data_IF_859257956605
#
_entry.id   IF_859257956605
#
_cell.length_a   1.000
_cell.length_b   1.000
_cell.length_c   1.000
_cell.angle_alpha   90.00
_cell.angle_beta   90.00
_cell.angle_gamma   90.00
#
_symmetry.space_group_name_H-M   'P 1'
#
loop_
_entity.id
_entity.type
_entity.pdbx_description
1 polymer ?
#
# COMPACT_ATOMS: atom_id res chain seq x y z
N UNK A 1 -55.48 18.13 -18.13
CA UNK A 1 -54.06 17.78 -17.83
C UNK A 1 -53.19 16.28 -18.72
N UNK A 2 -54.08 16.49 -19.93
CA UNK A 2 -53.25 15.45 -21.09
C UNK A 2 -52.08 16.53 -22.31
N UNK A 3 -51.87 17.83 -22.21
CA UNK A 3 -51.02 18.54 -23.07
C UNK A 3 -49.73 18.66 -22.01
N UNK A 4 -49.36 18.95 -20.96
CA UNK A 4 -48.35 19.02 -20.47
C UNK A 4 -47.12 17.93 -20.48
N UNK A 5 -47.71 16.54 -20.78
CA UNK A 5 -46.61 15.69 -20.64
C UNK A 5 -46.15 15.16 -21.73
N UNK A 6 -46.74 15.48 -22.76
CA UNK A 6 -46.26 15.65 -24.09
C UNK A 6 -45.08 16.20 -24.49
N UNK A 7 -44.67 17.55 -23.80
CA UNK A 7 -43.61 18.31 -24.00
C UNK A 7 -42.39 18.01 -23.35
N UNK A 8 -42.59 17.03 -22.18
CA UNK A 8 -41.51 16.85 -21.17
C UNK A 8 -40.80 15.42 -21.96
N UNK A 9 -41.94 14.36 -22.70
CA UNK A 9 -41.26 13.46 -23.77
C UNK A 9 -40.41 13.60 -25.05
N UNK A 10 -40.71 15.31 -25.85
CA UNK A 10 -40.53 15.20 -26.51
C UNK A 10 -38.82 16.07 -26.43
N UNK A 11 -38.16 16.29 -24.99
CA UNK A 11 -37.14 16.65 -24.91
C UNK A 11 -36.20 15.53 -24.42
N UNK A 12 -36.44 14.15 -24.28
CA UNK A 12 -36.02 12.89 -23.91
C UNK A 12 -35.75 12.42 -24.78
N UNK A 13 -36.14 13.18 -26.45
CA UNK A 13 -35.55 12.29 -27.61
C UNK A 13 -34.63 12.72 -28.83
N UNK A 14 -34.17 14.10 -28.45
CA UNK A 14 -32.77 14.43 -29.22
C UNK A 14 -31.60 14.26 -28.80
N UNK A 15 -31.39 13.51 -28.20
CA UNK A 15 -30.17 12.70 -27.55
C UNK A 15 -30.01 11.20 -27.87
N UNK A 16 -30.25 11.08 -28.88
CA UNK A 16 -30.49 9.17 -29.48
C UNK A 16 -29.89 9.96 -31.25
N UNK A 17 -28.83 9.11 -31.52
CA UNK A 17 -28.18 8.80 -32.68
C UNK A 17 -27.50 9.89 -33.72
N UNK A 18 -26.51 10.07 -32.67
CA UNK A 18 -25.12 10.38 -33.86
C UNK A 18 -23.93 9.08 -33.17
N UNK A 19 -23.79 7.85 -33.99
CA UNK A 19 -22.54 7.34 -34.26
C UNK A 19 -22.06 8.02 -35.36
N UNK A 20 -20.29 8.28 -34.99
CA UNK A 20 -19.36 8.38 -35.44
C UNK A 20 -17.91 8.72 -34.53
N UNK A 21 -17.39 7.74 -34.56
CA UNK A 21 -15.78 8.19 -33.98
C UNK A 21 -15.90 8.14 -32.61
N UNK A 22 -15.86 6.89 -32.01
CA UNK A 22 -15.18 6.47 -30.82
C UNK A 22 -13.54 7.14 -30.64
N UNK A 23 -13.58 8.43 -30.15
CA UNK A 23 -11.93 8.61 -29.68
C UNK A 23 -12.35 8.29 -28.44
N UNK A 24 -11.16 7.77 -27.58
CA UNK A 24 -11.08 7.20 -26.24
C UNK A 24 -11.10 8.12 -25.86
N UNK A 25 -11.89 8.83 -24.98
CA UNK A 25 -11.60 9.92 -23.88
C UNK A 25 -10.71 9.46 -22.94
N UNK A 26 -8.91 9.71 -23.23
CA UNK A 26 -8.56 9.40 -22.70
C UNK A 26 -8.34 9.58 -21.41
N UNK A 27 -8.30 8.52 -20.01
CA UNK A 27 -8.59 9.66 -18.63
C UNK A 27 -7.47 10.84 -18.34
N UNK A 28 -7.97 11.57 -19.12
CA UNK A 28 -6.78 13.00 -18.55
C UNK A 28 -7.35 13.55 -17.31
N UNK A 29 -7.81 12.72 -16.46
CA UNK A 29 -7.82 13.19 -14.92
C UNK A 29 -6.13 13.25 -14.77
N UNK A 30 -5.28 14.57 -15.43
CA UNK A 30 -4.06 14.62 -15.01
C UNK A 30 -3.84 15.49 -14.02
N UNK A 31 -4.18 15.17 -12.54
CA UNK A 31 -4.06 15.22 -11.38
C UNK A 31 -2.78 16.48 -11.79
N UNK A 32 -2.62 17.82 -12.10
CA UNK A 32 -1.50 18.50 -11.91
C UNK A 32 -0.94 19.09 -10.49
N UNK A 33 -1.11 17.95 -9.48
CA UNK A 33 -0.83 18.76 -8.24
C UNK A 33 0.30 17.69 -7.67
N UNK A 34 0.98 17.71 -8.29
CA UNK A 34 2.53 16.70 -7.89
C UNK A 34 4.14 17.57 -8.43
N UNK A 35 3.80 19.02 -7.93
CA UNK A 35 5.25 19.93 -7.99
C UNK A 35 5.25 20.71 -6.84
N UNK A 36 6.34 20.04 -5.94
CA UNK A 36 7.64 20.78 -5.44
C UNK A 36 8.56 20.22 -6.38
N UNK A 37 9.68 20.30 -6.67
CA UNK A 37 10.99 20.24 -7.23
C UNK A 37 12.08 20.36 -6.43
N UNK A 38 11.77 19.87 -5.45
CA UNK A 38 12.93 20.11 -4.34
C UNK A 38 13.17 18.67 -3.68
N UNK A 39 12.08 17.49 -3.69
CA UNK A 39 12.80 16.39 -2.67
C UNK A 39 11.92 15.07 -3.34
N UNK A 40 11.88 14.70 -4.78
CA UNK A 40 11.46 13.77 -5.95
C UNK A 40 10.28 12.85 -4.49
N UNK A 41 9.07 13.51 -3.96
CA UNK A 41 8.16 12.75 -2.89
C UNK A 41 6.86 12.94 -3.26
N UNK A 42 5.74 12.51 -3.09
CA UNK A 42 4.44 12.79 -3.13
C UNK A 42 4.42 13.72 -1.76
N UNK A 43 3.29 14.85 -1.94
CA UNK A 43 3.48 15.79 -1.09
C UNK A 43 1.77 16.57 -1.00
N UNK A 44 0.95 16.15 -0.37
CA UNK A 44 -0.30 16.51 -0.31
C UNK A 44 -0.26 17.89 0.40
N UNK A 45 -1.13 19.05 -0.03
CA UNK A 45 -1.80 19.97 1.34
C UNK A 45 -2.71 19.75 2.01
N UNK A 46 -3.57 18.79 1.90
CA UNK A 46 -4.31 18.42 2.88
C UNK A 46 -4.72 16.89 3.17
N UNK A 47 -5.48 16.39 4.27
CA UNK A 47 -5.75 15.18 4.63
C UNK A 47 -6.75 14.55 2.95
N UNK A 48 -7.41 15.68 2.82
CA UNK A 48 -8.66 15.35 1.54
C UNK A 48 -8.32 15.01 0.79
N UNK A 49 -6.98 15.87 0.17
CA UNK A 49 -6.07 15.23 -1.41
C UNK A 49 -5.64 13.63 -1.56
N UNK A 50 -5.24 13.20 0.09
CA UNK A 50 -4.73 12.47 0.23
C UNK A 50 -5.96 11.36 0.25
N UNK A 51 -6.69 11.24 0.94
CA UNK A 51 -7.57 10.64 1.07
C UNK A 51 -8.15 10.25 -0.76
N UNK A 52 -8.11 11.50 -1.26
CA UNK A 52 -9.26 10.90 -3.17
C UNK A 52 -7.96 9.94 -3.72
N UNK A 53 -6.19 10.41 -3.77
CA UNK A 53 -5.47 9.64 -4.23
C UNK A 53 -5.49 8.25 -3.99
N UNK A 54 -5.67 8.22 -2.63
CA UNK A 54 -5.85 6.58 -2.31
C UNK A 54 -7.27 6.03 -2.55
N UNK A 55 -8.22 6.75 -2.65
CA UNK A 55 -9.52 6.22 -3.24
C UNK A 55 -9.35 5.60 -4.81
N UNK A 56 -9.07 6.98 -5.64
CA UNK A 56 -8.74 6.53 -6.95
C UNK A 56 -8.59 5.23 -6.90
N UNK A 57 -7.49 5.22 -6.87
CA UNK A 57 -5.96 3.99 -6.99
C UNK A 57 -6.67 2.84 -6.70
N UNK A 58 -7.87 2.94 -5.33
CA UNK A 58 -8.40 1.40 -4.75
C UNK A 58 -9.24 1.04 -5.62
N UNK A 59 -10.15 2.17 -5.93
CA UNK A 59 -11.35 1.55 -6.53
C UNK A 59 -11.29 1.33 -8.68
N UNK A 60 -9.95 2.25 -9.01
CA UNK A 60 -9.74 2.34 -10.35
C UNK A 60 -9.01 0.74 -11.02
N UNK A 61 -9.21 -0.69 -9.89
CA UNK A 61 -8.76 -1.69 -10.25
C UNK A 61 -7.28 -1.80 -10.93
N UNK A 62 -6.26 -0.41 -10.68
CA UNK A 62 -4.96 -0.64 -11.21
C UNK A 62 -4.43 -1.48 -10.72
N UNK A 63 -3.16 -1.90 -11.53
CA UNK A 63 -2.02 -3.00 -10.64
C UNK A 63 -1.12 -1.70 -10.14
N UNK A 64 -1.03 -2.05 -9.01
CA UNK A 64 0.09 -0.65 -8.34
C UNK A 64 1.29 -0.64 -8.22
N UNK A 65 1.87 -1.67 -9.01
CA UNK A 65 3.18 -2.08 -9.45
C UNK A 65 3.62 -1.12 -10.63
N UNK A 66 2.53 -1.76 -11.96
CA UNK A 66 2.56 -1.07 -13.36
C UNK A 66 2.86 0.49 -12.72
N UNK A 67 1.97 1.50 -12.35
CA UNK A 67 1.65 2.38 -11.72
C UNK A 67 3.09 2.60 -11.06
N UNK A 68 3.66 2.08 -9.97
CA UNK A 68 4.71 2.42 -9.09
C UNK A 68 5.92 2.81 -10.60
N UNK A 69 5.96 2.24 -11.25
CA UNK A 69 7.09 1.99 -12.60
C UNK A 69 7.33 2.75 -13.52
N UNK A 70 5.86 3.28 -13.63
CA UNK A 70 5.11 4.09 -14.11
C UNK A 70 5.82 5.89 -13.97
N UNK A 71 5.20 6.05 -12.72
CA UNK A 71 5.71 7.26 -11.66
C UNK A 71 7.59 7.91 -12.07
N UNK A 72 7.68 6.33 -11.74
CA UNK A 72 8.93 6.64 -11.91
C UNK A 72 10.00 6.49 -13.20
N UNK A 73 9.46 6.58 -14.33
CA UNK A 73 9.70 6.32 -15.50
C UNK A 73 9.57 7.94 -15.87
N UNK A 74 8.57 8.62 -15.13
CA UNK A 74 8.15 9.84 -15.33
C UNK A 74 9.15 10.72 -15.17
N UNK A 75 9.66 10.34 -14.10
CA UNK A 75 10.55 11.52 -13.37
C UNK A 75 9.92 11.89 -12.29
N UNK A 76 8.70 11.50 -11.70
CA UNK A 76 8.00 11.80 -10.63
C UNK A 76 8.77 11.73 -9.18
N UNK A 77 8.90 10.60 -8.59
CA UNK A 77 9.73 10.09 -7.89
C UNK A 77 10.09 8.23 -7.84
N UNK A 78 10.70 7.90 -7.21
CA UNK A 78 10.66 6.32 -7.34
C UNK A 78 10.12 5.46 -6.05
N UNK A 79 8.73 5.03 -6.24
CA UNK A 79 7.74 4.42 -5.08
C UNK A 79 8.65 2.79 -4.58
N UNK A 80 8.69 3.23 -3.37
CA UNK A 80 8.57 2.20 -2.33
C UNK A 80 8.30 0.77 -2.82
N UNK A 81 7.36 0.52 -3.23
CA UNK A 81 6.57 -0.37 -4.00
C UNK A 81 7.57 -1.21 -5.19
N UNK A 82 7.81 -0.38 -6.48
CA UNK A 82 8.93 -0.17 -6.72
C UNK A 82 10.64 -0.98 -6.63
N UNK A 83 11.18 0.09 -5.84
CA UNK A 83 12.28 -0.18 -5.25
C UNK A 83 12.09 -1.40 -4.76
N UNK A 84 11.28 -2.06 -3.88
CA UNK A 84 11.34 -3.31 -3.51
C UNK A 84 11.16 -4.62 -4.54
N UNK A 85 10.57 -3.84 -6.21
CA UNK A 85 10.78 -5.02 -6.60
C UNK A 85 12.14 -5.03 -8.10
N UNK A 86 12.78 -3.98 -7.72
CA UNK A 86 13.71 -3.69 -8.97
C UNK A 86 14.35 -4.94 -9.02
N UNK A 87 15.47 -4.86 -10.16
CA UNK A 87 16.64 -6.02 -10.57
C UNK A 87 17.64 -4.91 -10.05
N UNK A 88 18.69 -5.58 -9.55
CA UNK A 88 19.92 -4.84 -9.42
C UNK A 88 20.40 -3.80 -10.80
N UNK A 89 20.20 -4.05 -11.48
CA UNK A 89 20.64 -3.61 -13.02
C UNK A 89 19.82 -2.34 -12.75
N UNK A 90 18.52 -2.62 -12.79
CA UNK A 90 17.57 -1.50 -12.56
C UNK A 90 18.36 -0.65 -11.74
N UNK A 91 18.11 -1.26 -10.31
CA UNK A 91 18.38 -0.30 -9.00
C UNK A 91 19.80 0.53 -9.33
N UNK A 92 20.90 0.39 -10.03
CA UNK A 92 21.95 0.82 -10.16
C UNK A 92 21.61 1.70 -11.63
N UNK A 93 20.78 1.69 -12.33
CA UNK A 93 20.59 2.73 -12.83
C UNK A 93 20.08 3.98 -12.43
N UNK A 94 18.92 3.88 -11.71
CA UNK A 94 18.53 4.54 -10.31
C UNK A 94 19.17 4.95 -9.09
N UNK A 95 20.41 4.94 -9.70
CA UNK A 95 21.31 5.19 -8.13
C UNK A 95 20.89 4.73 -6.76
N UNK A 96 20.00 3.77 -6.80
CA UNK A 96 19.37 3.21 -5.35
C UNK A 96 20.36 2.18 -4.41
N UNK A 97 20.74 2.03 -3.63
CA UNK A 97 21.26 1.30 -2.94
C UNK A 97 20.89 0.87 -1.52
N UNK A 98 20.37 -0.79 -1.89
CA UNK A 98 19.61 -1.62 -1.08
C UNK A 98 20.49 -1.54 0.61
N UNK A 99 21.57 -0.67 1.00
CA UNK A 99 22.15 -0.44 1.98
C UNK A 99 21.37 0.96 2.75
N UNK A 100 21.06 1.98 1.64
CA UNK A 100 20.68 2.66 2.09
C UNK A 100 18.99 3.40 1.65
N UNK A 101 18.28 2.17 1.48
CA UNK A 101 17.15 1.77 1.39
C UNK A 101 16.18 1.61 3.00
N UNK A 102 15.11 2.08 3.28
CA UNK A 102 14.55 2.21 4.47
C UNK A 102 14.28 0.97 4.35
N UNK A 103 13.89 0.37 5.66
CA UNK A 103 13.16 -1.24 5.78
C UNK A 103 11.72 -0.80 6.59
N UNK A 104 10.45 -0.57 5.70
CA UNK A 104 9.28 -1.08 5.77
C UNK A 104 8.24 -2.23 5.45
N UNK A 105 7.95 -2.77 6.68
CA UNK A 105 7.64 -4.36 7.04
C UNK A 105 6.23 -4.11 6.60
N UNK A 106 6.06 -3.42 5.44
CA UNK A 106 4.03 -3.34 5.01
C UNK A 106 4.00 -4.19 3.98
N UNK A 107 2.81 -4.69 4.46
CA UNK A 107 2.42 -5.74 2.74
C UNK A 107 1.43 -5.01 1.89
N UNK A 108 0.82 -3.68 2.39
CA UNK A 108 -0.04 -2.75 1.63
C UNK A 108 0.71 -2.14 0.77
N UNK A 109 0.63 -2.79 -0.80
CA UNK A 109 0.80 -2.20 -1.80
C UNK A 109 0.71 -0.78 -1.91
N UNK A 110 -0.74 -0.10 -1.28
CA UNK A 110 -1.04 1.61 -1.24
C UNK A 110 0.02 2.03 -0.38
N UNK A 111 0.83 1.69 0.84
CA UNK A 111 1.53 2.16 1.43
C UNK A 111 3.06 2.77 0.94
N UNK A 112 3.17 1.34 0.46
CA UNK A 112 4.20 1.28 -0.42
C UNK A 112 4.33 2.10 -1.60
N UNK A 113 3.25 2.76 -2.04
CA UNK A 113 3.65 3.23 -3.27
C UNK A 113 3.64 4.68 -2.60
N UNK A 114 3.04 5.61 -1.69
CA UNK A 114 2.83 6.48 -1.01
C UNK A 114 4.32 7.00 -0.69
N UNK A 115 5.19 5.98 -0.16
CA UNK A 115 6.35 6.55 0.06
C UNK A 115 7.74 6.70 -0.89
N UNK A 116 8.38 7.44 -1.22
CA UNK A 116 9.46 7.37 -1.83
C UNK A 116 10.71 6.40 -1.11
N UNK A 117 12.33 6.24 -1.84
CA UNK A 117 12.86 5.44 -1.87
C UNK A 117 13.61 5.58 -0.58
N UNK A 118 13.15 7.19 0.15
CA UNK A 118 13.65 7.19 1.47
C UNK A 118 12.75 6.95 2.73
N UNK A 119 11.49 6.58 2.37
CA UNK A 119 10.43 6.31 2.63
C UNK A 119 9.86 6.97 3.54
N UNK A 120 9.32 8.44 2.81
CA UNK A 120 8.80 9.42 2.80
C UNK A 120 7.79 9.70 2.10
N UNK A 121 6.95 10.53 2.77
CA UNK A 121 5.36 11.33 1.76
C UNK A 121 5.41 12.55 2.95
N UNK A 122 4.85 13.70 2.43
CA UNK A 122 4.53 14.80 2.52
C UNK A 122 3.41 15.32 2.45
N UNK A 123 2.33 15.70 3.89
CA UNK A 123 1.55 15.54 4.37
C UNK A 123 1.15 16.90 5.22
N UNK A 124 0.32 18.04 4.71
CA UNK A 124 0.14 19.40 4.90
C UNK A 124 1.76 19.76 5.27
N UNK A 125 2.31 20.51 6.55
CA UNK A 125 3.82 20.95 6.72
C UNK A 125 4.53 19.97 7.12
N UNK A 126 4.24 18.71 7.19
CA UNK A 126 4.96 17.97 7.84
C UNK A 126 5.65 16.54 6.84
N UNK A 127 6.62 16.15 6.58
CA UNK A 127 7.16 15.12 6.14
C UNK A 127 7.24 13.48 7.23
N UNK A 128 6.73 12.58 6.59
CA UNK A 128 6.59 11.18 7.46
C UNK A 128 7.23 10.48 6.96
N UNK A 129 8.67 9.89 7.52
CA UNK A 129 9.37 8.58 7.11
C UNK A 129 8.95 7.47 7.97
N UNK A 130 9.16 6.55 7.18
CA UNK A 130 8.78 5.03 7.99
C UNK A 130 10.35 4.17 7.76
N UNK A 131 11.41 4.10 8.53
CA UNK A 131 12.47 3.02 8.49
C UNK A 131 12.31 2.37 9.99
N UNK A 132 13.00 1.06 9.61
CA UNK A 132 12.09 -0.02 10.86
C UNK A 132 11.34 -0.16 11.82
N UNK A 133 11.44 0.36 13.25
CA UNK A 133 10.69 0.33 14.17
C UNK A 133 9.92 1.89 14.51
N UNK A 134 10.46 2.53 13.29
CA UNK A 134 9.71 3.84 13.63
C UNK A 134 9.17 4.59 12.37
N UNK A 135 8.54 5.52 13.06
CA UNK A 135 7.94 6.84 11.88
C UNK A 135 8.30 7.83 12.48
N UNK A 136 8.75 9.03 11.53
CA UNK A 136 9.54 10.16 11.88
C UNK A 136 8.51 10.88 11.32
N UNK A 137 7.90 11.97 12.15
CA UNK A 137 7.48 13.12 11.91
C UNK A 137 8.04 14.20 11.73
N UNK A 138 8.41 15.17 10.73
CA UNK A 138 9.12 16.49 10.99
C UNK A 138 8.52 17.24 9.97
N UNK A 139 9.20 18.82 10.14
CA UNK A 139 9.36 19.92 9.40
C UNK A 139 10.41 19.99 8.78
N UNK A 140 10.67 21.05 7.41
CA UNK A 140 11.70 21.43 7.15
C UNK A 140 12.73 21.25 7.79
N UNK A 141 13.91 20.79 7.70
CA UNK A 141 15.12 20.76 8.49
C UNK A 141 14.96 19.84 9.54
N UNK A 142 13.84 19.38 9.93
CA UNK A 142 14.10 18.38 11.13
C UNK A 142 14.83 16.81 11.10
N UNK A 143 14.69 16.54 9.46
CA UNK A 143 15.65 14.90 9.32
C UNK A 143 17.07 15.32 9.83
N UNK A 144 17.40 16.08 10.03
CA UNK A 144 19.06 16.04 10.38
C UNK A 144 19.08 15.46 11.95
N UNK A 145 17.73 16.01 12.59
CA UNK A 145 17.81 15.06 13.98
C UNK A 145 18.03 13.55 14.25
N UNK A 146 17.67 13.09 13.33
CA UNK A 146 17.23 11.63 12.74
C UNK A 146 18.40 10.99 13.33
N UNK A 147 19.85 11.35 12.89
CA UNK A 147 21.03 10.63 13.27
C UNK A 147 21.24 10.62 14.80
N UNK A 148 20.97 11.56 15.51
CA UNK A 148 21.12 12.23 16.83
C UNK A 148 19.78 11.63 18.04
N UNK A 149 18.94 11.37 17.33
CA UNK A 149 18.22 10.36 17.59
C UNK A 149 18.09 8.74 17.75
N UNK A 150 18.59 8.26 16.98
CA UNK A 150 19.01 6.82 16.86
C UNK A 150 20.45 6.93 17.40
N UNK A 151 21.34 7.62 17.97
CA UNK A 151 22.42 7.81 18.37
C UNK A 151 22.20 7.60 20.36
N UNK A 152 21.31 9.00 20.36
CA UNK A 152 20.53 8.58 21.75
C UNK A 152 19.83 7.34 22.01
N UNK A 153 18.81 6.86 21.50
CA UNK A 153 17.81 5.69 21.62
C UNK A 153 19.12 4.13 21.60
N UNK A 154 20.36 3.86 20.52
CA UNK A 154 20.94 2.91 20.95
C UNK A 154 22.03 3.27 22.16
N UNK A 155 22.19 4.44 22.48
CA UNK A 155 22.80 3.90 23.91
C UNK A 155 21.70 4.43 25.22
N UNK A 156 20.37 3.69 24.75
CA UNK A 156 19.69 3.86 25.65
C UNK A 156 19.10 4.82 26.89
N UNK A 157 19.34 6.31 26.05
CA UNK A 157 19.86 7.34 26.88
C UNK A 157 17.89 8.29 26.34
N UNK A 158 17.53 7.62 25.23
CA UNK A 158 15.83 7.51 25.17
C UNK A 158 15.31 6.06 25.02
N UNK A 159 13.89 6.11 25.37
CA UNK A 159 13.42 4.51 25.10
C UNK A 159 11.91 5.00 25.12
N UNK A 160 11.32 4.30 23.77
CA UNK A 160 10.07 4.27 23.55
C UNK A 160 9.20 3.32 23.11
N UNK A 161 8.46 3.19 24.05
CA UNK A 161 7.50 1.98 24.42
C UNK A 161 6.46 1.59 22.94
N UNK A 162 6.06 0.17 22.76
CA UNK A 162 5.34 -0.09 20.81
C UNK A 162 3.94 0.59 21.14
N UNK A 163 3.60 1.39 20.46
CA UNK A 163 2.54 2.30 20.60
C UNK A 163 2.77 3.55 20.77
N UNK A 164 3.84 3.86 21.62
CA UNK A 164 4.19 5.34 22.11
C UNK A 164 4.85 6.32 20.64
N UNK A 165 4.44 7.63 21.09
CA UNK A 165 5.07 8.68 20.53
C UNK A 165 6.16 9.36 21.77
N UNK A 166 7.30 9.89 20.93
CA UNK A 166 8.16 10.42 21.67
C UNK A 166 8.88 12.23 21.01
N UNK A 167 8.52 12.56 21.19
CA UNK A 167 9.10 14.20 21.07
C UNK A 167 10.46 14.61 21.22
N UNK A 168 11.16 14.01 20.15
CA UNK A 168 12.62 14.58 20.77
C UNK A 168 13.11 15.80 20.37
N UNK A 169 12.37 16.86 19.51
CA UNK A 169 12.53 18.29 19.30
C UNK A 169 11.46 19.16 19.06
N UNK A 170 11.44 20.00 18.52
CA UNK A 170 10.29 21.12 18.27
C UNK A 170 9.87 20.16 16.97
N UNK A 171 10.74 19.76 16.15
CA UNK A 171 10.82 20.10 14.79
C UNK A 171 10.76 18.38 14.61
N UNK A 172 11.04 17.14 15.42
CA UNK A 172 11.07 16.00 15.48
C UNK A 172 10.26 15.32 16.07
N UNK A 173 9.38 14.39 15.98
CA UNK A 173 8.82 13.42 16.60
C UNK A 173 8.79 11.87 15.93
N UNK A 174 9.23 10.92 16.97
CA UNK A 174 9.09 9.76 16.45
C UNK A 174 8.13 8.84 17.05
N UNK A 175 7.30 8.26 16.29
CA UNK A 175 6.37 7.19 16.91
C UNK A 175 6.93 5.60 16.63
N UNK A 176 7.13 4.97 17.80
CA UNK A 176 7.49 3.68 17.71
C UNK A 176 6.12 2.66 17.42
N UNK A 177 6.29 1.88 15.96
CA UNK A 177 4.88 1.15 15.78
C UNK A 177 4.73 -0.30 16.31
N UNK A 178 3.25 -0.34 17.20
CA UNK A 178 3.29 -1.83 17.27
C UNK A 178 3.03 -2.77 16.10
N UNK A 179 3.48 -2.96 14.96
CA UNK A 179 3.34 -3.39 13.59
C UNK A 179 3.75 -4.84 13.60
N UNK A 180 3.55 -6.11 13.86
CA UNK A 180 4.33 -7.23 13.94
C UNK A 180 4.95 -6.97 12.86
N UNK A 181 6.09 -7.76 13.06
CA UNK A 181 6.82 -8.87 11.74
C UNK A 181 5.83 -10.27 11.19
N UNK A 182 6.84 -10.28 9.76
CA UNK A 182 5.64 -11.33 9.55
C UNK A 182 6.13 -12.81 9.99
N UNK A 183 5.25 -13.31 10.14
CA UNK A 183 5.16 -14.51 11.22
C UNK A 183 4.58 -15.58 10.14
N UNK A 184 5.77 -16.56 9.58
CA UNK A 184 5.13 -17.81 8.86
C UNK A 184 3.93 -18.66 9.70
N UNK A 185 2.93 -19.14 9.29
CA UNK A 185 1.62 -19.82 9.93
C UNK A 185 2.31 -21.22 9.60
N UNK A 186 2.62 -21.77 10.70
CA UNK A 186 2.40 -23.04 10.80
C UNK A 186 1.00 -23.70 11.95
N UNK A 187 -0.14 -23.34 10.99
CA UNK A 187 -1.06 -24.37 11.28
C UNK A 187 -1.99 -23.29 12.54
N UNK A 188 -2.10 -21.95 13.00
CA UNK A 188 -2.81 -21.40 13.66
C UNK A 188 -3.32 -19.78 13.33
N UNK A 189 -4.42 -19.38 13.22
CA UNK A 189 -4.69 -18.05 12.88
C UNK A 189 -4.08 -17.24 13.91
N UNK A 190 -2.78 -16.00 13.42
CA UNK A 190 -2.42 -14.92 14.19
C UNK A 190 -2.75 -13.74 12.98
N UNK A 191 -2.73 -12.31 13.33
CA UNK A 191 -2.57 -11.28 13.07
C UNK A 191 -1.31 -11.08 12.18
N UNK A 192 -1.90 -11.05 10.48
CA UNK A 192 -0.84 -10.95 9.81
C UNK A 192 -0.10 -12.27 9.11
N UNK A 193 -1.02 -12.76 8.71
CA UNK A 193 -0.70 -14.24 8.04
C UNK A 193 0.02 -14.60 6.64
N UNK A 194 0.90 -15.17 6.47
CA UNK A 194 1.37 -15.34 5.84
C UNK A 194 1.76 -16.70 5.04
N UNK A 195 1.45 -17.16 4.03
CA UNK A 195 1.31 -18.36 3.25
C UNK A 195 2.05 -18.41 2.29
N UNK A 196 2.91 -19.38 2.44
CA UNK A 196 3.84 -19.36 0.70
C UNK A 196 3.72 -21.03 0.22
N UNK A 197 3.43 -20.92 -0.92
CA UNK A 197 2.98 -21.94 -1.87
C UNK A 197 3.70 -22.04 -3.45
N UNK A 198 4.33 -23.52 -2.98
CA UNK A 198 5.73 -23.24 -4.22
C UNK A 198 4.97 -24.07 -5.78
N UNK A 199 5.14 -23.42 -6.61
CA UNK A 199 4.78 -24.11 -7.90
C UNK A 199 6.08 -25.05 -7.87
N UNK A 200 7.38 -24.42 -7.46
CA UNK A 200 8.55 -25.23 -8.28
C UNK A 200 9.34 -24.45 -6.86
N UNK A 201 10.97 -24.90 -6.85
CA UNK A 201 11.95 -24.05 -6.27
C UNK A 201 12.44 -22.90 -7.23
N UNK A 202 11.86 -22.53 -7.82
CA UNK A 202 11.97 -20.83 -8.77
C UNK A 202 10.94 -19.92 -8.64
N UNK A 203 9.61 -20.58 -8.64
CA UNK A 203 8.33 -19.98 -8.75
C UNK A 203 7.63 -20.40 -7.43
N UNK A 204 6.73 -19.09 -6.37
CA UNK A 204 5.99 -19.67 -5.36
C UNK A 204 4.96 -17.91 -5.29
N UNK A 205 3.76 -18.59 -4.87
CA UNK A 205 2.37 -18.02 -4.73
C UNK A 205 2.89 -17.41 -3.33
N UNK A 206 2.30 -16.43 -3.04
CA UNK A 206 2.86 -15.62 -1.63
C UNK A 206 1.22 -15.09 -1.25
N UNK A 207 0.46 -16.06 0.26
CA UNK A 207 -0.64 -15.40 0.03
C UNK A 207 -0.47 -14.41 1.60
N UNK A 208 -0.83 -13.49 1.88
CA UNK A 208 -1.19 -12.36 3.00
C UNK A 208 -2.64 -12.59 3.13
N UNK A 209 -2.98 -12.07 4.37
CA UNK A 209 -3.46 -11.13 5.16
C UNK A 209 -2.59 -9.54 6.22
N UNK A 210 -3.29 -8.86 6.27
CA UNK A 210 -2.62 -7.70 6.89
C UNK A 210 -3.65 -6.77 7.37
N UNK A 211 -2.80 -6.30 8.63
CA UNK A 211 -3.61 -5.01 9.24
C UNK A 211 -2.06 -4.16 9.51
N UNK A 212 -2.27 -2.69 9.26
CA UNK A 212 -1.40 -1.92 10.08
C UNK A 212 -1.39 -0.23 10.30
N UNK A 213 -0.83 -0.36 11.22
CA UNK A 213 -0.70 0.95 11.57
C UNK A 213 0.51 2.00 11.87
N UNK A 214 0.71 2.90 10.69
CA UNK A 214 1.66 3.58 10.76
C UNK A 214 1.88 5.06 10.83
N UNK A 215 0.88 5.53 12.32
CA UNK A 215 1.04 6.62 12.67
C UNK A 215 0.03 7.56 11.69
N UNK A 216 0.33 7.68 10.45
CA UNK A 216 -0.23 8.85 9.35
C UNK A 216 -1.33 7.99 8.59
N UNK A 217 -0.99 6.72 8.15
CA UNK A 217 -1.82 5.97 7.80
C UNK A 217 -1.74 4.46 7.93
N UNK A 218 -3.38 4.46 8.10
CA UNK A 218 -3.63 2.71 8.69
C UNK A 218 -4.68 1.76 7.75
N UNK A 219 -4.44 0.66 7.69
CA UNK A 219 -5.21 -0.02 6.73
C UNK A 219 -5.23 -1.73 7.28
N UNK A 220 -5.99 -2.44 7.00
CA UNK A 220 -6.18 -3.79 6.77
C UNK A 220 -6.88 -4.43 5.67
N UNK A 221 -6.28 -5.43 4.81
CA UNK A 221 -6.16 -6.02 3.82
C UNK A 221 -6.04 -7.42 3.76
N UNK A 222 -6.04 -8.20 2.02
CA UNK A 222 -5.19 -9.18 1.84
C UNK A 222 -4.44 -9.19 0.47
N UNK A 223 -3.80 -10.18 0.14
CA UNK A 223 -2.66 -9.82 -0.86
C UNK A 223 -2.32 -11.31 -1.57
N UNK A 224 -2.71 -11.70 -2.60
CA UNK A 224 -1.94 -12.90 -3.57
C UNK A 224 -1.16 -11.98 -4.78
N UNK A 225 0.31 -12.63 -4.40
CA UNK A 225 1.29 -12.28 -5.49
C UNK A 225 2.00 -13.54 -5.74
N UNK A 226 2.57 -13.91 -6.82
CA UNK A 226 3.56 -14.66 -7.09
C UNK A 226 4.92 -13.94 -7.36
N UNK A 227 6.01 -14.70 -7.06
CA UNK A 227 6.83 -14.50 -6.96
C UNK A 227 8.25 -15.46 -7.63
N UNK A 228 9.09 -15.07 -8.34
CA UNK A 228 10.29 -15.77 -9.15
C UNK A 228 11.64 -15.90 -8.53
N UNK A 229 12.44 -16.77 -8.17
CA UNK A 229 13.41 -16.56 -7.70
C UNK A 229 14.26 -16.37 -8.61
N UNK A 230 14.66 -15.18 -8.70
CA UNK A 230 16.42 -14.54 -9.43
C UNK A 230 17.66 -14.95 -8.60
N UNK A 231 18.43 -16.01 -9.20
CA UNK A 231 19.87 -16.25 -8.78
C UNK A 231 20.85 -15.47 -9.76
N UNK A 232 21.97 -14.75 -9.47
CA UNK A 232 22.71 -13.96 -10.03
C UNK A 232 24.38 -14.52 -8.85
N UNK A 233 25.36 -15.17 -9.63
CA UNK A 233 26.17 -15.98 -8.72
C UNK A 233 25.56 -16.27 -7.23
N UNK A 234 26.34 -16.07 -5.97
CA UNK A 234 25.76 -16.36 -4.61
C UNK A 234 24.54 -15.55 -3.88
N UNK A 235 23.93 -14.35 -4.67
CA UNK A 235 23.23 -13.89 -4.51
C UNK A 235 21.92 -14.57 -4.77
N UNK A 236 20.44 -14.76 -4.26
CA UNK A 236 18.75 -14.78 -4.75
C UNK A 236 18.18 -13.65 -3.67
N UNK A 237 17.09 -13.61 -4.69
CA UNK A 237 15.93 -12.72 -4.18
C UNK A 237 14.94 -13.00 -5.37
N UNK A 238 14.00 -12.87 -4.46
CA UNK A 238 12.54 -12.97 -4.65
C UNK A 238 11.70 -11.84 -5.48
N UNK A 239 11.38 -11.80 -7.06
CA UNK A 239 10.98 -10.76 -7.40
C UNK A 239 9.37 -11.13 -8.20
N UNK A 240 8.71 -10.21 -7.91
CA UNK A 240 7.19 -9.89 -8.09
C UNK A 240 6.92 -10.35 -9.51
N UNK A 241 6.27 -10.86 -9.99
CA UNK A 241 5.70 -11.33 -11.34
C UNK A 241 4.32 -11.37 -12.14
N UNK A 242 3.97 -10.90 -12.90
CA UNK A 242 2.38 -10.88 -13.33
C UNK A 242 1.87 -12.32 -13.72
N UNK A 243 0.73 -12.78 -13.48
CA UNK A 243 0.26 -13.78 -13.27
C UNK A 243 -1.07 -13.83 -12.82
N UNK A 244 -2.10 -14.49 -13.35
CA UNK A 244 -3.45 -14.81 -13.10
C UNK A 244 -3.02 -15.47 -11.50
N UNK A 245 -4.00 -13.92 -10.92
CA UNK A 245 -4.01 -14.27 -9.27
C UNK A 245 -5.42 -13.75 -9.42
N UNK A 246 -6.19 -14.69 -8.25
CA UNK A 246 -7.15 -14.37 -7.09
C UNK A 246 -6.98 -14.26 -6.25
N UNK A 247 -7.99 -13.58 -5.28
CA UNK A 247 -8.20 -12.75 -4.01
C UNK A 247 -9.26 -13.08 -3.94
N UNK A 248 -10.26 -13.74 -2.99
CA UNK A 248 -11.62 -14.03 -2.43
C UNK A 248 -11.40 -14.00 -1.00
N UNK A 249 -12.43 -13.15 -0.23
CA UNK A 249 -12.06 -12.83 1.33
C UNK A 249 -13.73 -12.74 1.69
N UNK A 250 -14.06 -12.90 3.16
CA UNK A 250 -15.10 -12.75 3.86
C UNK A 250 -14.79 -12.66 5.21
N UNK A 251 -14.51 -11.59 5.59
CA UNK A 251 -13.58 -11.07 6.94
C UNK A 251 -14.45 -10.03 7.65
N UNK A 252 -14.37 -10.05 9.14
CA UNK A 252 -15.32 -9.26 10.03
C UNK A 252 -14.24 -8.52 10.53
N UNK A 253 -14.14 -7.69 10.86
CA UNK A 253 -12.69 -7.28 11.91
C UNK A 253 -13.83 -5.44 12.82
N UNK A 254 -12.69 -5.34 13.81
CA UNK A 254 -13.05 -4.47 14.47
C UNK A 254 -12.20 -3.21 14.09
N UNK A 255 -12.85 -1.79 14.37
CA UNK A 255 -12.55 -0.43 14.23
C UNK A 255 -12.43 0.06 15.34
N UNK A 256 -11.52 0.12 15.95
CA UNK A 256 -10.96 1.42 17.18
C UNK A 256 -10.46 2.46 16.89
N UNK A 257 -11.22 3.46 17.56
CA UNK A 257 -10.68 4.81 17.36
C UNK A 257 -10.00 5.54 18.20
N UNK A 258 -8.52 6.17 17.37
CA UNK A 258 -7.80 6.71 17.95
C UNK A 258 -7.94 7.89 19.42
N UNK A 259 -9.04 8.38 18.80
CA UNK A 259 -10.00 9.16 19.72
C UNK A 259 -10.72 9.11 20.69
N UNK A 260 -11.20 7.86 21.48
CA UNK A 260 -11.37 7.35 22.44
C UNK A 260 -12.67 7.04 22.13
N UNK A 261 -13.89 6.51 20.87
CA UNK A 261 -14.77 6.71 20.63
C UNK A 261 -15.20 5.05 20.68
N UNK A 262 -16.33 4.47 21.10
CA UNK A 262 -16.22 2.56 21.07
C UNK A 262 -16.17 2.41 20.10
N UNK A 263 -15.52 0.88 19.71
CA UNK A 263 -15.30 0.11 18.55
C UNK A 263 -16.29 -0.31 18.02
N UNK A 264 -16.15 -0.27 16.36
CA UNK A 264 -17.04 -0.66 15.76
C UNK A 264 -16.88 -1.92 14.93
N UNK A 265 -17.81 -2.68 14.64
CA UNK A 265 -17.40 -4.39 14.34
C UNK A 265 -18.35 -4.05 12.42
N UNK A 266 -17.35 -4.09 11.80
CA UNK A 266 -17.28 -4.25 10.29
C UNK A 266 -17.58 -5.14 9.28
N UNK A 267 -17.86 -5.58 8.63
CA UNK A 267 -17.61 -6.99 7.73
C UNK A 267 -17.49 -7.03 5.83
N UNK A 268 -15.99 -7.42 5.46
CA UNK A 268 -16.30 -6.92 4.43
C UNK A 268 -15.89 -8.42 3.26
N UNK A 269 -16.71 -8.41 2.01
CA UNK A 269 -16.94 -9.62 0.78
C UNK A 269 -16.52 -9.03 0.01
N UNK A 270 -15.52 -10.15 -0.71
CA UNK A 270 -15.49 -9.64 -2.09
C UNK A 270 -14.59 -10.45 -2.72
N UNK A 271 -14.29 -10.30 -4.04
CA UNK A 271 -13.35 -11.08 -4.81
C UNK A 271 -12.84 -10.30 -6.28
N UNK A 272 -11.29 -10.32 -6.21
CA UNK A 272 -10.54 -10.08 -7.18
C UNK A 272 -9.80 -11.23 -8.38
N UNK A 273 -10.07 -10.60 -9.33
CA UNK A 273 -9.60 -11.90 -10.10
C UNK A 273 -8.61 -11.08 -11.18
N UNK A 274 -7.69 -11.18 -11.50
CA UNK A 274 -6.68 -10.10 -12.51
C UNK A 274 -6.00 -11.21 -12.97
N UNK A 275 -5.54 -10.85 -13.98
CA UNK A 275 -3.46 -10.95 -15.01
C UNK A 275 -3.06 -9.80 -14.56
N UNK A 276 -1.90 -10.09 -13.10
CA UNK A 276 -1.58 -8.86 -12.19
C UNK A 276 -0.34 -8.98 -11.54
N UNK A 277 0.46 -8.12 -11.23
CA UNK A 277 1.50 -8.66 -10.51
C UNK A 277 0.98 -8.83 -9.04
N UNK A 278 -0.02 -8.57 -8.33
CA UNK A 278 -0.76 -8.39 -7.07
C UNK A 278 -2.15 -8.12 -7.30
N UNK A 279 -2.90 -9.20 -6.82
CA UNK A 279 -4.19 -9.25 -6.79
C UNK A 279 -4.46 -8.65 -4.99
N UNK A 280 -3.83 -7.79 -5.02
CA UNK A 280 -4.39 -6.73 -3.60
C UNK A 280 -5.25 -6.12 -3.50
N UNK A 281 -6.05 -6.22 -2.59
CA UNK A 281 -7.32 -5.59 -1.67
C UNK A 281 -7.18 -5.23 -0.62
N UNK A 282 -7.31 -4.13 -0.11
CA UNK A 282 -7.48 -3.09 1.31
C UNK A 282 -9.04 -2.99 1.53
N UNK A 283 -9.81 -3.42 2.73
CA UNK A 283 -10.94 -3.52 3.08
C UNK A 283 -11.49 -2.64 3.68
N UNK A 284 -10.28 -1.86 4.35
CA UNK A 284 -10.92 -0.23 4.85
C UNK A 284 -9.43 0.36 5.49
N UNK A 285 -9.66 1.40 5.04
CA UNK A 285 -8.36 2.50 5.62
C UNK A 285 -8.21 3.63 5.83
N UNK A 286 -7.53 4.53 6.68
CA UNK A 286 -7.65 5.89 7.29
C UNK A 286 -6.67 6.19 7.12
N UNK A 287 -6.29 8.17 7.34
CA UNK A 287 -5.46 8.61 7.00
C UNK A 287 -5.55 9.86 7.49
N UNK A 288 -4.90 10.36 8.84
CA UNK A 288 -4.96 11.51 9.39
C UNK A 288 -3.84 12.06 10.32
N UNK A 289 -4.30 13.91 10.34
CA UNK A 289 -2.73 14.22 11.20
C UNK A 289 -3.35 15.01 12.44
N UNK A 290 -2.72 14.39 13.44
CA UNK A 290 -1.39 14.33 13.65
C UNK A 290 -1.27 12.83 13.43
N UNK A 291 -2.33 11.78 13.68
CA UNK A 291 -2.63 10.77 13.74
C UNK A 291 -3.79 10.11 13.01
N UNK A 292 -3.98 8.95 12.11
CA UNK A 292 -4.74 8.05 11.31
C UNK A 292 -5.92 8.09 12.48
N UNK A 293 -7.04 8.03 12.79
CA UNK A 293 -7.84 8.26 13.34
C UNK A 293 -8.39 6.80 13.79
N UNK A 294 -8.36 5.81 12.87
CA UNK A 294 -8.32 4.42 13.12
C UNK A 294 -7.56 3.46 13.25
N UNK A 295 -7.85 2.36 14.17
CA UNK A 295 -6.79 1.01 14.29
C UNK A 295 -7.99 -0.19 14.21
N UNK A 296 -7.29 -1.30 13.06
CA UNK A 296 -8.00 -2.10 12.21
C UNK A 296 -7.60 -3.05 12.87
N UNK A 297 -8.75 -3.76 13.60
CA UNK A 297 -8.29 -5.39 14.57
C UNK A 297 -9.15 -6.43 13.66
N UNK A 298 -8.29 -7.62 13.24
CA UNK A 298 -9.22 -8.82 12.52
C UNK A 298 -9.87 -9.45 14.10
N UNK A 299 -11.29 -10.00 13.36
CA UNK A 299 -12.00 -10.53 14.49
C UNK A 299 -12.13 -12.08 14.21
N UNK A 300 -12.91 -12.36 12.75
CA UNK A 300 -12.86 -13.92 12.13
C UNK A 300 -12.95 -13.47 10.42
N UNK A 301 -12.82 -14.90 10.08
CA UNK A 301 -13.12 -14.82 8.42
C UNK A 301 -12.43 -15.52 7.85
N UNK A 302 -11.93 -14.99 6.52
CA UNK A 302 -10.83 -16.12 5.96
C UNK A 302 -10.77 -15.01 4.36
N UNK A 303 -9.38 -15.58 3.92
CA UNK A 303 -8.95 -15.14 2.70
C UNK A 303 -8.33 -16.26 2.04
N UNK A 304 -9.33 -17.06 0.49
CA UNK A 304 -8.97 -17.50 -0.17
C UNK A 304 -8.12 -16.76 -1.19
N UNK A 305 -6.73 -17.33 -1.61
CA UNK A 305 -5.60 -17.24 -2.58
C UNK A 305 -5.35 -18.41 -3.51
N UNK A 306 -5.33 -17.58 -4.72
CA UNK A 306 -4.94 -18.59 -5.70
C UNK A 306 -4.16 -18.17 -6.90
N UNK A 307 -3.35 -18.61 -7.28
CA UNK A 307 -2.50 -17.83 -8.27
C UNK A 307 -1.89 -19.32 -9.50
N UNK A 308 -1.97 -18.98 -10.74
CA UNK A 308 -1.46 -19.79 -11.69
C UNK A 308 -0.66 -19.63 -12.48
N UNK A 309 -0.18 -20.59 -12.70
CA UNK A 309 1.74 -20.37 -13.49
C UNK A 309 2.13 -21.07 -14.98
N UNK A 310 2.03 -20.65 -16.11
CA UNK A 310 1.85 -21.60 -17.03
C UNK A 310 2.47 -22.13 -17.36
N UNK A 311 3.66 -21.94 -17.09
CA UNK A 311 5.20 -22.94 -17.50
C UNK A 311 5.91 -24.06 -16.02
N UNK A 312 5.00 -24.24 -14.84
CA UNK A 312 5.26 -25.20 -13.98
C UNK A 312 4.19 -26.26 -14.29
N UNK A 313 4.76 -27.10 -13.49
CA UNK A 313 3.72 -28.47 -13.04
C UNK A 313 4.24 -28.59 -11.36
N UNK A 314 2.75 -28.12 -10.47
CA UNK A 314 1.78 -27.81 -10.77
C UNK A 314 1.58 -26.36 -11.15
N UNK A 315 0.80 -26.40 -11.72
CA UNK A 315 0.68 -24.92 -12.54
C UNK A 315 -0.17 -23.76 -11.56
N UNK A 316 -0.80 -24.51 -10.72
CA UNK A 316 -1.92 -23.78 -10.01
C UNK A 316 -1.19 -24.63 -8.56
N UNK A 317 -1.65 -23.29 -7.72
CA UNK A 317 -1.56 -23.25 -6.02
C UNK A 317 -2.90 -22.58 -5.57
N UNK A 318 -2.96 -22.96 -4.46
CA UNK A 318 -3.94 -22.36 -3.51
C UNK A 318 -3.70 -22.20 -2.11
N UNK A 319 -4.39 -21.42 -1.36
CA UNK A 319 -3.70 -21.40 0.14
C UNK A 319 -5.37 -20.77 0.61
N UNK A 320 -5.45 -21.10 1.69
CA UNK A 320 -6.73 -20.92 2.26
C UNK A 320 -5.82 -19.94 3.41
N UNK A 321 -6.42 -18.57 4.23
CA UNK A 321 -6.29 -17.97 5.35
C UNK A 321 -7.03 -17.74 6.57
N UNK A 322 -7.12 -18.04 7.71
CA UNK A 322 -8.29 -17.90 8.42
C UNK A 322 -7.87 -16.92 9.76
N UNK A 323 -8.23 -15.92 9.65
CA UNK A 323 -8.37 -15.30 11.28
C UNK A 323 -8.57 -15.49 12.75
#
# INVERSE_FOLDING_TARGET
MKKMIALIMLSIMIISCKEEEMSNPENQNDLSVFKSNENNMLRFGSIDELKEFISIRQEGEVDLLDEARKMSEEGKYNPLLLVYNLEGKEAEQLGIKERDTPIVSSNDDMLLLLLNEDGEIGIEDNTYRIDGDFVYSYSVGGASSIPKFLSAYNAGEVRIGNGDTYKFSKELTIYKHNNQPEREVEGKGLRGATSYKYFSNNYRMKARQYNGYWLFYSSIGAKTKVEERKKFLWWSWWKTVKTDNRLEYQITYEITSTFGFPPVTLSASSHKYCYCNSANKVYDWSVGFPAAPNIYKPLEGYTKHWAHWYSTNPNTVSATIYY
#
